data_IF_520360128419
#
_entry.id   IF_520360128419
#
_cell.length_a   1.000
_cell.length_b   1.000
_cell.length_c   1.000
_cell.angle_alpha   90.00
_cell.angle_beta   90.00
_cell.angle_gamma   90.00
#
_symmetry.space_group_name_H-M   'P 1'
#
loop_
_entity.id
_entity.type
_entity.pdbx_description
1 polymer ?
#
# COMPACT_ATOMS: atom_id res chain seq x y z
N UNK A 1 -8.71 -10.48 -20.97
CA UNK A 1 -7.93 -11.60 -19.68
C UNK A 1 -8.79 -11.34 -18.50
N UNK A 2 -9.03 -12.32 -17.51
CA UNK A 2 -9.84 -12.47 -16.40
C UNK A 2 -9.22 -12.53 -14.95
N UNK A 3 -9.50 -12.02 -13.92
CA UNK A 3 -8.87 -12.71 -13.10
C UNK A 3 -9.68 -12.73 -12.05
N UNK A 4 -9.26 -12.85 -10.47
CA UNK A 4 -10.26 -12.90 -9.25
C UNK A 4 -9.48 -12.31 -8.04
N UNK A 5 -10.80 -11.69 -7.53
CA UNK A 5 -10.60 -10.86 -5.83
C UNK A 5 -10.98 -11.98 -4.88
N UNK A 6 -9.65 -12.92 -4.64
CA UNK A 6 -10.20 -13.19 -3.52
C UNK A 6 -10.37 -12.74 -1.97
N UNK A 7 -10.74 -13.35 -0.91
CA UNK A 7 -10.61 -12.71 0.67
C UNK A 7 -12.22 -11.97 0.55
N UNK A 8 -11.55 -11.01 1.84
CA UNK A 8 -12.96 -10.32 2.24
C UNK A 8 -13.26 -9.08 0.49
N UNK A 9 -12.47 -8.59 0.39
CA UNK A 9 -12.59 -7.71 -0.50
C UNK A 9 -13.97 -8.34 -1.98
N UNK A 10 -13.10 -9.60 -1.94
CA UNK A 10 -14.18 -10.50 -3.30
C UNK A 10 -15.49 -10.42 -2.50
N UNK A 11 -15.32 -10.98 -0.91
CA UNK A 11 -16.50 -11.28 -0.78
C UNK A 11 -17.75 -9.82 -0.06
N UNK A 12 -17.03 -9.24 -0.08
CA UNK A 12 -17.77 -7.83 -0.26
C UNK A 12 -18.27 -7.31 -1.46
N UNK A 13 -17.29 -7.49 -2.39
CA UNK A 13 -17.91 -7.20 -3.78
C UNK A 13 -19.22 -7.89 -3.98
N UNK A 14 -19.30 -9.36 -4.11
CA UNK A 14 -20.40 -10.08 -3.97
C UNK A 14 -21.87 -9.61 -3.29
N UNK A 15 -21.48 -9.58 -1.88
CA UNK A 15 -22.41 -9.17 -0.97
C UNK A 15 -22.68 -7.99 -1.70
N UNK A 16 -22.16 -6.84 -1.95
CA UNK A 16 -22.58 -5.38 -2.41
C UNK A 16 -23.61 -5.79 -3.51
N UNK A 17 -23.48 -6.63 -4.63
CA UNK A 17 -24.28 -7.12 -5.37
C UNK A 17 -25.43 -7.59 -5.13
N UNK A 18 -25.55 -8.51 -3.91
CA UNK A 18 -26.61 -9.59 -3.93
C UNK A 18 -27.81 -8.09 -3.36
N UNK A 19 -27.19 -7.52 -1.87
CA UNK A 19 -27.77 -6.40 -1.15
C UNK A 19 -27.93 -5.16 -2.00
N UNK A 20 -27.59 -4.71 -3.53
CA UNK A 20 -28.00 -3.88 -4.10
C UNK A 20 -26.66 -2.65 -3.58
N UNK A 21 -25.87 -1.92 -2.96
CA UNK A 21 -25.23 -2.00 -2.44
C UNK A 21 -23.84 -1.41 -3.38
N UNK A 22 -23.67 0.06 -3.49
CA UNK A 22 -22.40 0.26 -4.15
C UNK A 22 -21.18 -0.38 -3.72
N UNK A 23 -20.06 -1.03 -4.27
CA UNK A 23 -19.34 -1.62 -3.85
C UNK A 23 -18.29 -1.09 -4.27
N UNK A 24 -16.80 -0.88 -4.65
CA UNK A 24 -15.72 -0.52 -5.19
C UNK A 24 -14.43 -1.44 -4.48
N UNK A 25 -13.81 -2.02 -5.50
CA UNK A 25 -12.61 -2.31 -4.59
C UNK A 25 -10.99 -1.58 -5.61
N UNK A 26 -10.30 -0.74 -5.26
CA UNK A 26 -9.43 -0.65 -5.80
C UNK A 26 -8.24 -1.13 -5.46
N UNK A 27 -7.45 -2.09 -6.56
CA UNK A 27 -6.43 -2.35 -6.27
C UNK A 27 -5.27 -1.70 -6.94
N UNK A 28 -3.71 -1.79 -6.45
CA UNK A 28 -3.00 -1.22 -6.74
C UNK A 28 -1.57 -1.89 -6.88
N UNK A 29 -0.35 -1.99 -7.69
CA UNK A 29 0.81 -3.07 -8.19
C UNK A 29 1.60 -2.75 -7.22
N UNK A 30 2.38 -3.52 -6.63
CA UNK A 30 3.35 -3.32 -5.66
C UNK A 30 4.62 -4.41 -6.57
N UNK A 31 5.87 -4.33 -5.97
CA UNK A 31 7.00 -4.78 -6.24
C UNK A 31 6.51 -6.15 -5.50
N UNK A 32 6.10 -6.87 -4.18
CA UNK A 32 6.14 -7.34 -3.09
C UNK A 32 6.77 -7.21 -1.92
N UNK A 33 7.83 -6.88 -1.99
CA UNK A 33 9.20 -6.67 -1.41
C UNK A 33 9.37 -5.38 -0.02
N UNK A 34 8.51 -6.22 0.97
CA UNK A 34 8.70 -5.24 2.09
C UNK A 34 7.29 -4.20 1.83
N UNK A 35 7.40 -3.86 3.08
CA UNK A 35 6.33 -2.70 2.90
C UNK A 35 6.28 -1.43 1.83
N UNK A 36 5.27 -1.25 1.24
CA UNK A 36 5.23 -0.44 -0.37
C UNK A 36 4.70 0.85 0.13
N UNK A 37 4.97 1.66 0.80
CA UNK A 37 4.23 3.02 1.53
C UNK A 37 4.48 3.96 0.13
N UNK A 38 5.42 4.06 -0.46
CA UNK A 38 4.55 5.01 -2.07
C UNK A 38 3.55 4.63 -2.74
N UNK A 39 3.51 3.41 -3.09
CA UNK A 39 2.25 3.12 -3.79
C UNK A 39 0.94 3.27 -2.88
N UNK A 40 0.97 3.00 -1.89
CA UNK A 40 -0.26 3.17 -0.66
C UNK A 40 -0.34 4.55 -0.57
N UNK A 41 0.52 5.53 -1.19
CA UNK A 41 0.47 7.37 -1.03
C UNK A 41 -0.40 7.35 -1.83
N UNK A 42 -0.11 6.61 -3.76
CA UNK A 42 -0.76 6.67 -4.98
C UNK A 42 -1.87 6.53 -4.63
N UNK A 43 -2.40 4.92 -3.84
CA UNK A 43 -3.90 4.71 -3.67
C UNK A 43 -4.78 5.67 -2.83
N UNK A 44 -3.62 6.51 -1.62
CA UNK A 44 -4.51 7.38 -1.10
C UNK A 44 -5.05 8.62 -1.48
N UNK A 45 -3.75 9.07 -3.01
CA UNK A 45 -4.39 10.07 -3.71
C UNK A 45 -5.25 9.99 -5.04
N UNK A 46 -5.51 8.52 -5.51
CA UNK A 46 -6.44 7.91 -6.49
C UNK A 46 -7.78 8.06 -5.62
N UNK A 47 -8.09 7.45 -4.35
CA UNK A 47 -9.07 7.99 -3.54
C UNK A 47 -9.57 9.07 -3.35
N UNK A 48 -8.60 9.73 -2.82
CA UNK A 48 -8.78 11.58 -2.66
C UNK A 48 -9.43 12.27 -3.43
N UNK A 49 -9.27 11.54 -4.86
CA UNK A 49 -9.70 11.98 -6.20
C UNK A 49 -11.47 11.46 -6.90
N UNK A 50 -11.14 10.63 -6.18
CA UNK A 50 -12.73 9.54 -6.24
C UNK A 50 -13.93 10.05 -5.52
N UNK A 51 -13.38 10.24 -4.34
CA UNK A 51 -14.06 10.34 -2.76
C UNK A 51 -14.40 12.38 -2.91
N UNK A 52 -15.39 12.67 -3.21
CA UNK A 52 -15.64 14.39 -3.25
C UNK A 52 -15.47 14.99 -1.50
N UNK A 53 -14.91 15.63 -1.07
CA UNK A 53 -14.79 16.13 0.46
C UNK A 53 -14.32 15.11 1.09
N UNK A 54 -13.29 14.58 0.57
CA UNK A 54 -12.35 14.09 1.68
C UNK A 54 -11.08 15.06 1.35
N UNK A 55 -10.44 14.54 3.01
CA UNK A 55 -9.39 15.65 3.06
C UNK A 55 -8.19 14.37 3.46
N UNK A 56 -7.00 14.66 2.40
CA UNK A 56 -6.36 14.32 2.41
C UNK A 56 -4.65 14.80 2.32
N UNK A 57 -3.85 14.54 3.50
CA UNK A 57 -2.63 15.61 3.08
C UNK A 57 -2.12 15.03 2.62
N UNK A 58 -1.84 14.80 1.15
CA UNK A 58 -1.15 13.63 0.34
C UNK A 58 0.47 14.31 -0.12
N UNK A 59 0.83 15.55 0.35
CA UNK A 59 2.57 15.88 0.63
C UNK A 59 3.10 15.50 2.11
N UNK A 60 2.31 15.39 2.91
CA UNK A 60 2.17 14.92 4.25
C UNK A 60 2.97 13.55 4.40
N UNK A 61 2.24 12.67 3.87
CA UNK A 61 1.76 11.16 3.33
C UNK A 61 2.78 10.73 3.12
N UNK A 62 3.27 11.28 1.68
CA UNK A 62 4.45 11.09 0.61
C UNK A 62 5.85 11.43 1.84
N UNK A 63 6.05 12.37 2.50
CA UNK A 63 7.04 12.93 3.44
C UNK A 63 7.64 11.51 4.18
N UNK A 64 6.16 11.17 4.53
CA UNK A 64 5.86 10.23 5.81
C UNK A 64 6.53 9.09 5.41
N UNK A 65 5.80 8.69 4.34
CA UNK A 65 6.43 7.19 3.21
C UNK A 65 7.59 7.38 3.34
N UNK A 66 8.43 8.20 2.83
CA UNK A 66 9.77 8.14 2.88
C UNK A 66 11.09 8.09 3.69
N UNK A 67 10.23 8.64 5.08
CA UNK A 67 11.09 8.30 6.34
C UNK A 67 11.13 7.02 6.31
N UNK A 68 9.59 6.44 6.62
CA UNK A 68 10.03 4.82 6.46
C UNK A 68 10.67 4.07 5.85
N UNK A 69 10.83 4.19 4.80
CA UNK A 69 11.83 3.52 3.39
C UNK A 69 12.91 3.67 3.81
N UNK A 70 13.12 4.96 4.44
CA UNK A 70 14.96 5.38 4.50
C UNK A 70 15.09 4.61 6.12
N UNK A 71 14.49 4.55 6.95
CA UNK A 71 14.15 3.74 8.28
C UNK A 71 14.97 2.52 8.08
N UNK A 72 13.80 1.68 6.71
CA UNK A 72 14.18 0.61 6.90
C UNK A 72 15.39 0.68 5.96
N UNK A 73 15.57 1.04 5.23
CA UNK A 73 17.00 0.58 4.86
C UNK A 73 18.13 0.61 5.50
N UNK A 74 18.27 1.67 6.46
CA UNK A 74 19.38 2.34 7.25
C UNK A 74 19.47 0.71 7.76
N UNK A 75 18.33 -0.03 8.75
CA UNK A 75 18.26 -0.87 9.46
C UNK A 75 19.17 -2.16 8.42
N UNK A 76 18.39 -1.94 7.60
CA UNK A 76 19.13 -3.87 6.41
C UNK A 76 20.69 -3.92 5.71
N UNK A 77 21.03 -2.07 5.96
CA UNK A 77 22.33 -1.90 5.85
C UNK A 77 23.48 -2.08 6.85
N UNK A 78 22.65 -1.95 8.39
CA UNK A 78 23.09 -2.03 9.28
C UNK A 78 23.30 -3.17 9.72
N UNK A 79 22.31 -4.18 9.53
CA UNK A 79 22.26 -5.54 9.79
C UNK A 79 23.18 -6.40 8.84
N UNK A 80 23.24 -5.88 7.71
CA UNK A 80 24.10 -6.94 6.52
C UNK A 80 25.48 -6.22 6.95
N UNK A 81 26.16 -5.03 7.63
CA UNK A 81 27.36 -4.93 7.78
C UNK A 81 27.73 -5.60 9.49
N UNK A 82 26.63 -5.75 10.06
CA UNK A 82 26.98 -6.77 11.59
C UNK A 82 27.25 -8.14 11.12
N UNK A 83 26.77 -8.73 9.69
CA UNK A 83 26.69 -9.99 9.37
C UNK A 83 27.75 -9.88 8.66
N UNK A 84 28.59 -9.62 7.98
CA UNK A 84 29.57 -9.12 7.23
C UNK A 84 31.07 -9.08 7.94
N UNK A 85 30.82 -8.80 9.72
CA UNK A 85 31.90 -8.61 10.36
C UNK A 85 32.25 -9.81 11.38
N UNK A 86 30.96 -10.79 11.11
CA UNK A 86 30.76 -11.93 12.21
C UNK A 86 31.45 -12.92 11.42
N UNK A 87 30.97 -13.20 9.87
CA UNK A 87 31.76 -14.06 9.10
C UNK A 87 33.52 -13.77 8.91
N UNK A 88 33.83 -13.08 8.83
CA UNK A 88 34.98 -12.53 8.95
C UNK A 88 36.10 -13.07 10.11
#
# INVERSE_FOLDING_TARGET
QHGTIPGIPGVLLNEGTITNQDVIVVLFQTDGIGPDFRSSAELCTGIAQLIPGTSCDIPLLQKEAEKAELAIKETDEETRNIKDSIYR
#
